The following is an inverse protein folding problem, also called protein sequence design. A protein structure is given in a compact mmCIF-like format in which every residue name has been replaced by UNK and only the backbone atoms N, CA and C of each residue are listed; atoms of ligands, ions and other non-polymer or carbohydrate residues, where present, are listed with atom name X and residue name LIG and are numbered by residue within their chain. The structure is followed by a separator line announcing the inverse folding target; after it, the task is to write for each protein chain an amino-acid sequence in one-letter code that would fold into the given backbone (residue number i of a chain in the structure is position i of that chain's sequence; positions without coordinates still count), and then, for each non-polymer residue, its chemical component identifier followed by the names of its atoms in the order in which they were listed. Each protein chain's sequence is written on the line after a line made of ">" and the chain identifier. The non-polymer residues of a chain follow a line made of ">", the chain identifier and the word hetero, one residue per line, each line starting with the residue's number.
data_IF_640028486309
#
_entry.id   IF_640028486309
#
_cell.length_a   1.000
_cell.length_b   1.000
_cell.length_c   1.000
_cell.angle_alpha   90.00
_cell.angle_beta   90.00
_cell.angle_gamma   90.00
#
_symmetry.space_group_name_H-M   'P 1'
#
loop_
_entity.id
_entity.type
_entity.pdbx_description
1 polymer ?
#
# COMPACT_ATOMS: atom_id res chain seq x y z
N UNK A 1 -8.66 -9.57 3.69
CA UNK A 1 -7.60 -10.58 3.04
C UNK A 1 -7.94 -12.33 4.03
N UNK A 2 -8.10 -12.12 5.12
CA UNK A 2 -7.72 -13.32 5.41
C UNK A 2 -9.16 -14.60 5.20
N UNK A 3 -10.50 -13.63 4.81
CA UNK A 3 -11.68 -14.69 4.58
C UNK A 3 -11.18 -15.74 3.33
N UNK A 4 -10.08 -14.97 2.44
CA UNK A 4 -9.38 -15.81 1.35
C UNK A 4 -8.70 -16.65 2.02
N UNK A 5 -7.85 -16.44 2.41
CA UNK A 5 -6.49 -17.10 3.02
C UNK A 5 -7.42 -18.96 3.98
N UNK A 6 -8.21 -17.99 5.01
CA UNK A 6 -9.17 -19.46 5.22
C UNK A 6 -9.80 -19.94 4.44
N UNK A 7 -10.77 -19.64 3.34
CA UNK A 7 -10.92 -20.18 2.34
C UNK A 7 -10.33 -21.63 1.34
N UNK A 8 -9.04 -20.98 1.40
CA UNK A 8 -7.51 -21.82 0.55
C UNK A 8 -7.60 -22.82 1.93
N UNK A 9 -7.26 -22.36 3.06
CA UNK A 9 -6.36 -23.39 3.88
C UNK A 9 -7.73 -24.21 4.54
N UNK A 10 -8.74 -23.77 4.48
CA UNK A 10 -9.86 -24.92 4.74
C UNK A 10 -10.33 -26.51 3.54
N UNK A 11 -9.91 -25.55 2.05
CA UNK A 11 -9.98 -26.15 0.69
C UNK A 11 -8.97 -26.91 0.82
N UNK A 12 -7.96 -26.96 1.41
CA UNK A 12 -6.29 -27.65 1.60
C UNK A 12 -6.74 -28.54 2.55
N UNK A 13 -7.37 -28.41 3.55
CA UNK A 13 -7.26 -29.07 4.92
C UNK A 13 -8.26 -30.15 5.35
N UNK A 14 -9.22 -29.53 4.29
CA UNK A 14 -10.68 -29.98 4.75
C UNK A 14 -11.71 -30.06 5.81
N UNK A 15 -10.81 -29.04 6.29
CA UNK A 15 -12.04 -28.80 7.63
C UNK A 15 -12.90 -27.68 7.48
N UNK A 16 -14.03 -28.21 8.23
CA UNK A 16 -15.23 -27.57 7.98
C UNK A 16 -15.32 -26.11 8.40
N UNK A 17 -15.66 -25.43 7.13
CA UNK A 17 -15.67 -23.67 7.49
C UNK A 17 -16.84 -23.06 7.97
N UNK A 18 -16.79 -22.32 8.83
CA UNK A 18 -17.86 -21.49 9.99
C UNK A 18 -18.48 -20.48 9.50
N UNK A 19 -19.47 -20.30 9.06
CA UNK A 19 -19.66 -18.73 8.73
C UNK A 19 -20.50 -18.34 9.81
N UNK A 20 -20.80 -17.36 10.09
CA UNK A 20 -21.19 -16.34 11.48
C UNK A 20 -21.51 -15.45 10.55
N UNK A 21 -22.79 -14.48 10.54
CA UNK A 21 -23.31 -13.29 9.98
C UNK A 21 -23.26 -12.16 10.94
N UNK A 22 -22.04 -11.21 10.89
CA UNK A 22 -21.94 -10.52 11.71
C UNK A 22 -21.52 -9.46 10.59
N UNK A 23 -21.84 -7.98 11.57
CA UNK A 23 -21.46 -6.86 10.67
C UNK A 23 -22.04 -6.53 9.31
N UNK A 24 -23.54 -7.02 8.88
CA UNK A 24 -23.84 -7.27 8.08
C UNK A 24 -23.39 -8.04 6.77
N UNK A 25 -22.31 -9.01 7.16
CA UNK A 25 -21.87 -9.47 5.65
C UNK A 25 -21.29 -10.98 6.78
N UNK A 26 -21.57 -12.03 5.89
CA UNK A 26 -20.86 -13.48 6.16
C UNK A 26 -19.78 -13.35 6.52
N UNK A 27 -19.11 -13.92 7.14
CA UNK A 27 -17.88 -13.59 8.17
C UNK A 27 -17.14 -15.51 8.07
N UNK A 28 -16.38 -15.65 7.73
CA UNK A 28 -15.65 -16.96 8.08
C UNK A 28 -14.63 -16.77 9.10
N UNK A 29 -15.09 -17.65 10.11
CA UNK A 29 -14.58 -17.61 11.56
C UNK A 29 -13.36 -18.47 11.45
N UNK A 30 -11.83 -18.02 11.46
CA UNK A 30 -11.06 -18.60 11.91
C UNK A 30 -10.88 -19.19 13.09
N UNK A 31 -11.07 -20.65 12.91
CA UNK A 31 -10.54 -21.31 14.69
C UNK A 31 -9.19 -21.13 14.80
N UNK A 32 -8.21 -21.28 14.20
CA UNK A 32 -6.97 -21.31 13.87
C UNK A 32 -6.04 -19.78 14.26
N UNK A 33 -5.68 -20.13 15.43
CA UNK A 33 -5.07 -18.74 16.26
C UNK A 33 -4.31 -17.91 15.44
N UNK A 34 -3.13 -19.01 14.61
CA UNK A 34 -2.13 -19.02 14.23
C UNK A 34 -1.96 -18.21 12.64
N UNK A 35 -2.75 -18.04 12.15
CA UNK A 35 -3.60 -17.15 10.88
C UNK A 35 -3.85 -15.63 11.36
N UNK A 36 -5.13 -15.60 12.56
CA UNK A 36 -5.27 -14.14 13.27
C UNK A 36 -3.71 -13.54 13.84
N UNK A 37 -2.88 -14.46 14.32
CA UNK A 37 -1.56 -14.16 14.63
C UNK A 37 -0.35 -13.27 13.66
N UNK A 38 -0.57 -14.47 12.91
CA UNK A 38 0.31 -14.07 11.32
C UNK A 38 -0.09 -12.41 11.19
N UNK A 39 -1.37 -12.46 10.73
CA UNK A 39 -1.91 -11.23 10.06
C UNK A 39 -1.61 -10.33 10.84
N UNK A 40 -1.70 -10.31 12.26
CA UNK A 40 -1.29 -8.90 13.19
C UNK A 40 -0.30 -8.85 13.30
N UNK A 41 0.49 -9.41 13.40
CA UNK A 41 2.22 -9.61 13.14
C UNK A 41 2.68 -8.44 11.98
N UNK A 42 1.78 -8.91 10.85
CA UNK A 42 2.29 -8.61 9.72
C UNK A 42 1.81 -6.91 9.44
N UNK A 43 0.51 -6.60 10.21
CA UNK A 43 0.07 -5.29 10.23
C UNK A 43 1.18 -4.01 10.58
N UNK A 44 1.84 -5.16 12.11
CA UNK A 44 3.00 -3.93 12.98
C UNK A 44 4.07 -4.01 12.09
N UNK A 45 4.16 -5.36 11.47
CA UNK A 45 5.84 -5.61 11.18
C UNK A 45 6.42 -4.51 9.95
N UNK A 46 5.04 -4.64 9.26
CA UNK A 46 4.93 -3.87 7.55
C UNK A 46 5.46 -2.25 7.83
N UNK A 47 4.50 -2.01 8.64
CA UNK A 47 4.70 -0.46 8.99
C UNK A 47 6.23 -0.20 9.51
N UNK A 48 6.07 -0.79 10.43
CA UNK A 48 7.84 -0.57 10.79
C UNK A 48 8.84 -0.83 9.72
N UNK A 49 8.59 -1.73 9.53
CA UNK A 49 9.67 -2.18 8.35
C UNK A 49 9.81 -0.63 7.01
N UNK A 50 8.90 -0.06 6.57
CA UNK A 50 8.75 0.97 6.19
C UNK A 50 9.35 2.12 6.71
N UNK A 51 9.01 1.94 8.13
CA UNK A 51 9.88 3.17 8.70
C UNK A 51 11.13 3.18 8.88
N UNK A 52 11.52 1.85 8.47
CA UNK A 52 13.09 2.15 8.73
C UNK A 52 13.57 1.86 7.32
N UNK A 53 12.87 1.55 6.44
CA UNK A 53 13.37 2.00 5.14
C UNK A 53 13.64 3.69 5.27
N UNK A 54 12.37 3.88 5.69
CA UNK A 54 12.26 5.45 5.63
C UNK A 54 13.61 6.07 6.29
N UNK A 55 13.89 5.73 7.41
CA UNK A 55 14.99 6.67 8.57
C UNK A 55 16.55 5.99 7.85
N UNK A 56 16.26 4.88 6.56
CA UNK A 56 17.79 5.05 6.17
C UNK A 56 17.88 5.60 4.63
N UNK A 57 16.61 6.32 4.86
CA UNK A 57 17.02 7.33 3.44
C UNK A 57 16.40 6.73 1.86
N UNK A 58 15.79 5.28 2.16
CA UNK A 58 15.54 4.73 1.20
C UNK A 58 14.77 5.24 0.68
N UNK A 59 13.48 5.49 1.28
CA UNK A 59 12.15 6.13 0.85
C UNK A 59 11.79 7.23 0.96
N UNK A 60 10.99 8.39 0.20
CA UNK A 60 10.55 9.76 0.52
C UNK A 60 9.73 9.32 1.62
N UNK A 61 8.73 10.59 1.74
CA UNK A 61 7.77 10.59 2.92
C UNK A 61 6.40 10.13 2.44
N UNK A 62 6.10 10.41 1.59
CA UNK A 62 5.01 9.95 0.28
C UNK A 62 5.16 8.79 0.00
N UNK A 63 6.40 8.24 -0.43
CA UNK A 63 6.18 6.71 -0.71
C UNK A 63 6.20 5.44 0.70
N UNK A 64 6.90 6.26 1.98
CA UNK A 64 6.32 5.40 3.21
C UNK A 64 4.88 5.68 3.65
N UNK A 65 4.86 6.78 3.34
CA UNK A 65 2.60 7.16 3.64
C UNK A 65 2.02 5.98 2.54
N UNK A 66 2.43 6.20 1.54
CA UNK A 66 1.57 5.12 0.33
C UNK A 66 1.78 3.75 1.23
N UNK A 67 3.30 3.27 1.16
CA UNK A 67 3.69 2.00 1.99
C UNK A 67 2.58 1.72 3.06
N UNK A 68 2.65 2.54 4.06
CA UNK A 68 1.63 1.92 5.55
C UNK A 68 0.55 1.80 5.08
N UNK A 69 -0.24 2.86 4.11
CA UNK A 69 -1.05 2.61 3.58
C UNK A 69 -1.87 1.61 3.10
N UNK A 70 -0.82 0.88 1.99
CA UNK A 70 -1.66 -0.44 1.65
C UNK A 70 -0.84 -1.61 2.07
N UNK A 71 -0.15 -1.85 3.53
CA UNK A 71 0.45 -2.50 4.12
C UNK A 71 -1.26 -3.11 5.44
N UNK A 72 -1.67 -1.72 6.00
CA UNK A 72 -2.73 -1.62 6.70
C UNK A 72 -3.88 -1.77 6.03
N UNK A 73 -4.18 -1.84 4.72
CA UNK A 73 -5.08 -2.37 3.66
C UNK A 73 -5.31 -3.63 3.45
N UNK A 74 -3.93 -4.16 3.25
CA UNK A 74 -3.28 -5.54 3.04
C UNK A 74 -4.04 -6.67 4.17
N UNK A 75 -3.89 -6.01 5.25
CA UNK A 75 -3.85 -6.88 6.53
C UNK A 75 -4.70 -6.40 7.32
N UNK A 76 -5.87 -5.61 6.50
CA UNK A 76 -7.19 -5.13 7.13
C UNK A 76 -7.99 -6.28 7.09
N UNK A 77 -9.48 -6.56 7.91
CA UNK A 77 -10.14 -7.97 7.81
C UNK A 77 -11.10 -7.29 6.47
N UNK A 78 -11.50 -6.39 6.34
CA UNK A 78 -12.23 -6.44 5.05
C UNK A 78 -11.88 -5.24 4.62
N UNK A 79 -11.95 -5.22 2.99
CA UNK A 79 -11.22 -4.53 1.69
C UNK A 79 -12.49 -4.02 1.23
N UNK A 80 -12.67 -2.82 1.20
CA UNK A 80 -13.26 -2.04 0.20
C UNK A 80 -13.31 -0.83 -0.53
N UNK A 81 -13.90 -1.23 -1.69
CA UNK A 81 -13.39 -0.07 -3.45
C UNK A 81 -13.05 0.98 -2.64
N UNK A 82 -14.11 1.31 -1.54
CA UNK A 82 -13.72 2.76 -1.18
C UNK A 82 -12.10 3.33 -1.20
N UNK A 83 -11.52 2.38 -0.02
CA UNK A 83 -9.86 2.73 -0.07
C UNK A 83 -9.10 3.27 -0.62
N UNK A 84 -9.78 2.17 -2.45
CA UNK A 84 -8.55 2.41 -3.44
C UNK A 84 -8.84 3.96 -4.07
N UNK A 85 -9.96 4.06 -3.83
CA UNK A 85 -10.49 5.81 -4.84
C UNK A 85 -9.27 6.81 -3.65
N UNK A 86 -9.10 6.69 -2.40
CA UNK A 86 -8.92 7.35 -1.92
C UNK A 86 -6.98 6.80 -1.63
N UNK A 87 -6.63 6.14 -2.19
CA UNK A 87 -5.05 5.94 -1.96
C UNK A 87 -4.98 6.32 -3.97
N UNK A 88 -5.56 5.84 -4.64
CA UNK A 88 -5.13 6.69 -6.22
C UNK A 88 -4.26 7.94 -6.22
N UNK A 89 -4.61 9.33 -5.88
CA UNK A 89 -3.98 10.34 -5.75
C UNK A 89 -2.29 10.00 -5.09
N UNK A 90 -2.71 9.22 -4.27
CA UNK A 90 -1.17 9.04 -3.61
C UNK A 90 0.02 8.25 -4.36
N UNK A 91 -0.88 7.36 -5.07
CA UNK A 91 -0.27 6.40 -5.97
C UNK A 91 0.49 6.87 -7.49
N UNK A 92 -0.73 7.75 -8.01
CA UNK A 92 -0.22 8.70 -8.96
C UNK A 92 1.05 9.23 -8.82
N UNK A 93 1.14 10.00 -7.93
CA UNK A 93 2.19 11.25 -7.24
C UNK A 93 2.73 9.77 -6.92
N UNK A 94 3.38 8.76 -6.37
CA UNK A 94 4.55 8.40 -6.21
C UNK A 94 4.72 7.59 -7.73
N UNK A 95 4.05 6.90 -8.18
CA UNK A 95 4.43 6.63 -9.35
C UNK A 95 4.62 7.31 -10.51
N UNK A 96 4.92 8.89 -10.50
CA UNK A 96 5.07 9.47 -10.94
C UNK A 96 4.42 9.71 -12.60
N UNK A 97 2.66 9.80 -12.53
CA UNK A 97 2.00 9.01 -13.50
C UNK A 97 2.78 7.87 -14.74
N UNK A 98 3.30 7.03 -14.10
CA UNK A 98 3.84 6.37 -15.19
C UNK A 98 3.09 5.21 -15.15
N UNK A 99 3.24 4.68 -16.81
CA UNK A 99 1.93 3.50 -17.15
C UNK A 99 1.72 2.00 -16.40
N UNK A 100 3.53 1.65 -15.82
CA UNK A 100 3.60 0.76 -15.40
C UNK A 100 3.49 0.57 -13.99
N UNK A 101 3.03 1.73 -13.26
CA UNK A 101 2.30 2.11 -12.26
C UNK A 101 0.62 2.09 -11.87
N UNK A 102 0.34 2.82 -12.96
CA UNK A 102 -1.04 3.40 -13.26
C UNK A 102 -1.88 1.78 -13.71
N UNK A 103 -1.15 0.64 -14.79
CA UNK A 103 -1.98 -0.40 -15.31
C UNK A 103 -2.01 -1.43 -14.23
N UNK A 104 -0.93 -1.62 -13.37
CA UNK A 104 -1.56 -2.81 -12.63
C UNK A 104 -2.68 -2.28 -10.90
N UNK A 105 -2.50 -0.62 -11.07
CA UNK A 105 -3.47 -0.08 -10.09
C UNK A 105 -4.97 -0.11 -10.43
N UNK A 106 -5.38 0.37 -11.84
CA UNK A 106 -6.19 0.17 -12.70
C UNK A 106 -6.90 -0.96 -12.55
N UNK A 107 -6.09 -2.01 -13.03
CA UNK A 107 -6.25 -3.56 -12.95
C UNK A 107 -7.16 -4.12 -11.79
N UNK A 108 -6.59 -3.28 -10.63
CA UNK A 108 -6.88 -4.31 -9.22
C UNK A 108 -8.18 -2.98 -8.69
N UNK A 109 -7.87 -1.76 -9.12
CA UNK A 109 -9.54 -0.93 -8.81
C UNK A 109 -10.33 -2.06 -9.71
N UNK A 110 -10.42 -1.66 -11.01
CA UNK A 110 -11.25 -2.35 -12.34
C UNK A 110 -11.76 -3.56 -11.60
N UNK A 111 -10.61 -5.06 -11.51
CA UNK A 111 -11.35 -5.80 -10.70
C UNK A 111 -11.97 -6.02 -9.28
N UNK A 112 -11.80 -4.86 -8.67
CA UNK A 112 -12.57 -4.37 -6.90
C UNK A 112 -13.94 -4.29 -7.65
N UNK A 113 -13.69 -3.46 -8.82
CA UNK A 113 -15.19 -2.54 -9.03
C UNK A 113 -15.94 -3.60 -9.85
N UNK A 114 -15.65 -4.53 -10.29
CA UNK A 114 -16.30 -5.33 -10.59
C UNK A 114 -17.06 -6.81 -9.79
N UNK A 115 -16.19 -6.90 -8.67
CA UNK A 115 -16.68 -7.61 -7.90
C UNK A 115 -17.34 -7.25 -7.05
N UNK A 116 -17.50 -6.06 -6.98
CA UNK A 116 -18.53 -5.63 -5.49
C UNK A 116 -20.21 -5.51 -6.39
N UNK A 117 -20.51 -5.11 -7.65
CA UNK A 117 -21.37 -5.10 -8.19
C UNK A 117 -21.61 -6.15 -8.75
N UNK A 118 -20.98 -7.16 -9.67
CA UNK A 118 -21.36 -7.79 -10.47
C UNK A 118 -21.57 -9.27 -9.59
N UNK A 119 -20.90 -9.44 -8.53
CA UNK A 119 -21.46 -10.43 -7.35
C UNK A 119 -22.19 -10.75 -6.24
N UNK A 120 -22.33 -9.20 -6.14
CA UNK A 120 -23.76 -8.62 -5.33
C UNK A 120 -25.15 -8.46 -5.94
N UNK A 121 -24.90 -8.31 -6.76
CA UNK A 121 -26.09 -7.16 -7.52
C UNK A 121 -26.80 -9.00 -8.52
N UNK A 122 -26.32 -9.98 -8.55
CA UNK A 122 -26.93 -11.20 -8.73
C UNK A 122 -27.32 -12.54 -7.86
N UNK A 123 -27.17 -11.68 -6.77
CA UNK A 123 -27.31 -13.00 -5.71
C UNK A 123 -27.93 -12.29 -4.31
N UNK A 124 -28.91 -12.47 -3.48
CA UNK A 124 -29.05 -11.83 -2.38
C UNK A 124 -27.51 -11.70 -1.13
N UNK A 125 -27.23 -10.85 -0.26
CA UNK A 125 -26.12 -10.58 0.34
C UNK A 125 -25.53 -11.65 1.13
N UNK A 126 -26.46 -12.58 1.50
CA UNK A 126 -26.06 -13.85 2.06
C UNK A 126 -25.71 -15.14 1.40
N UNK A 127 -26.11 -14.92 -0.10
CA UNK A 127 -25.73 -15.98 -0.98
C UNK A 127 -24.33 -16.19 -1.93
N UNK A 128 -23.88 -14.57 -1.96
CA UNK A 128 -22.78 -14.27 -2.57
C UNK A 128 -21.60 -14.91 -2.59
N UNK A 129 -21.20 -15.67 -1.08
CA UNK A 129 -19.88 -16.54 -0.84
C UNK A 129 -20.50 -18.24 -1.59
N UNK A 130 -21.35 -18.22 -1.71
CA UNK A 130 -21.81 -19.42 -2.25
C UNK A 130 -21.49 -19.50 -3.80
N UNK A 131 -21.55 -18.22 -4.82
CA UNK A 131 -21.23 -18.53 -6.14
C UNK A 131 -19.50 -18.69 -6.32
N UNK A 132 -19.05 -19.81 -7.46
CA UNK A 132 -18.06 -20.50 -7.35
C UNK A 132 -16.99 -19.47 -7.83
N UNK A 133 -17.55 -18.37 -8.50
CA UNK A 133 -16.16 -17.17 -8.74
C UNK A 133 -15.79 -16.26 -7.38
N UNK A 134 -16.50 -16.30 -6.72
CA UNK A 134 -16.30 -15.43 -5.76
C UNK A 134 -15.03 -15.42 -4.82
N UNK A 135 -14.54 -16.79 -3.96
CA UNK A 135 -13.61 -17.04 -4.00
C UNK A 135 -12.30 -16.75 -4.40
N UNK A 136 -12.56 -16.96 -5.74
CA UNK A 136 -11.37 -17.44 -6.69
C UNK A 136 -10.62 -15.93 -7.50
N UNK A 137 -11.93 -15.34 -7.36
CA UNK A 137 -11.65 -13.71 -7.83
C UNK A 137 -11.33 -12.66 -7.03
N UNK A 138 -11.77 -12.76 -5.71
CA UNK A 138 -11.08 -12.47 -4.44
C UNK A 138 -9.65 -12.60 -4.21
N UNK A 139 -9.23 -14.28 -4.18
CA UNK A 139 -8.04 -14.62 -4.55
C UNK A 139 -6.98 -13.64 -5.62
N UNK A 140 -7.34 -14.14 -6.53
CA UNK A 140 -6.55 -12.99 -8.08
C UNK A 140 -6.47 -11.26 -7.31
N UNK A 141 -7.65 -10.61 -7.03
CA UNK A 141 -7.66 -9.57 -6.74
C UNK A 141 -6.07 -9.00 -5.60
N UNK A 142 -6.40 -10.37 -4.41
CA UNK A 142 -5.73 -10.19 -3.14
C UNK A 142 -4.22 -10.35 -3.64
N UNK A 143 -4.22 -11.71 -4.00
CA UNK A 143 -2.52 -11.48 -4.80
C UNK A 143 -2.25 -10.49 -5.67
N UNK A 144 -2.86 -10.10 -6.90
CA UNK A 144 -2.39 -8.84 -7.58
C UNK A 144 -2.19 -7.28 -6.72
N UNK A 145 -2.47 -7.37 -5.50
CA UNK A 145 -2.32 -5.97 -4.26
C UNK A 145 -1.21 -6.76 -3.67
N UNK A 146 -0.97 -7.76 -3.29
CA UNK A 146 0.11 -8.26 -2.34
C UNK A 146 0.82 -7.96 -3.41
N UNK A 147 0.98 -8.69 -4.59
CA UNK A 147 2.62 -8.52 -5.61
C UNK A 147 2.89 -7.13 -5.54
N UNK A 148 1.58 -6.04 -6.13
CA UNK A 148 1.96 -4.75 -6.02
C UNK A 148 2.79 -4.37 -4.74
N UNK A 149 2.27 -3.68 -3.74
CA UNK A 149 3.09 -3.84 -2.44
C UNK A 149 4.39 -4.67 -2.38
N UNK A 150 4.69 -6.07 -2.45
CA UNK A 150 6.11 -6.24 -2.67
C UNK A 150 6.92 -5.70 -3.67
N UNK A 151 6.48 -5.71 -5.06
CA UNK A 151 7.13 -4.91 -5.98
C UNK A 151 7.85 -3.80 -5.51
N UNK A 152 6.62 -2.29 -4.57
CA UNK A 152 7.55 -1.30 -4.23
C UNK A 152 8.10 -1.85 -3.16
N UNK A 153 7.72 -2.39 -2.57
CA UNK A 153 9.04 -2.67 -1.20
C UNK A 153 10.27 -3.07 -1.31
N UNK A 154 10.22 -3.83 -2.35
CA UNK A 154 11.81 -4.56 -2.99
C UNK A 154 12.26 -3.19 -3.94
N UNK A 155 11.14 -2.44 -4.53
CA UNK A 155 12.19 -1.88 -5.51
C UNK A 155 12.39 -0.54 -4.73
N UNK A 156 11.72 -0.49 -3.99
CA UNK A 156 12.21 0.50 -2.70
C UNK A 156 13.74 0.02 -1.91
N UNK A 157 13.68 -0.76 -1.40
CA UNK A 157 14.67 -1.63 -0.97
C UNK A 157 16.39 -1.66 -1.80
N UNK A 158 15.64 -1.97 -2.96
CA UNK A 158 16.90 -2.32 -3.51
C UNK A 158 17.40 -0.10 -4.31
N UNK A 159 16.42 0.30 -4.27
CA UNK A 159 17.12 1.69 -4.70
C UNK A 159 18.30 1.98 -3.71
N UNK A 160 19.88 2.46 -4.52
CA UNK A 160 20.87 2.26 -3.72
C UNK A 160 20.58 4.21 -3.01
N UNK A 161 20.63 4.35 -1.67
CA UNK A 161 20.91 5.87 -1.70
C UNK A 161 21.96 6.51 -2.48
N UNK A 162 21.33 7.39 -2.54
CA UNK A 162 21.88 8.52 -3.79
C UNK A 162 22.41 9.58 -2.62
N UNK A 163 22.99 9.76 -1.66
CA UNK A 163 23.41 10.68 -0.96
C UNK A 163 23.94 11.71 -1.63
N UNK A 164 23.05 12.49 -1.53
CA UNK A 164 23.37 13.64 -2.19
C UNK A 164 25.22 14.31 -2.04
N UNK A 165 25.93 14.03 -2.85
CA UNK A 165 27.19 14.83 -2.43
C UNK A 165 27.05 15.89 -2.10
N UNK A 166 27.79 16.73 -0.80
CA UNK A 166 27.74 17.44 -0.66
C UNK A 166 28.96 18.57 -0.89
N UNK A 167 28.89 18.41 -2.38
CA UNK A 167 30.14 19.10 -3.60
C UNK A 167 28.94 20.06 -4.81
N UNK A 168 28.49 20.55 -3.76
CA UNK A 168 28.09 21.94 -4.54
C UNK A 168 27.75 22.99 -3.30
N UNK A 169 29.36 23.07 -2.97
CA UNK A 169 29.94 24.08 -1.73
C UNK A 169 30.80 25.09 -2.76
N UNK A 170 31.00 24.45 -4.05
CA UNK A 170 31.59 25.58 -5.24
C UNK A 170 31.10 26.86 -5.76
N UNK A 171 29.67 26.97 -5.36
CA UNK A 171 29.26 28.09 -5.97
C UNK A 171 29.02 28.89 -4.92
N UNK A 172 29.54 29.06 -3.52
CA UNK A 172 29.22 30.34 -2.51
C UNK A 172 30.29 31.15 -2.50
N UNK A 173 31.06 31.11 -3.98
CA UNK A 173 32.26 32.05 -4.21
C UNK A 173 32.20 33.33 -5.30
N UNK A 174 30.71 33.08 -5.15
CA UNK A 174 30.09 35.07 -5.79
C UNK A 174 29.32 35.24 -5.31
N UNK A 175 29.38 35.63 -3.72
CA UNK A 175 28.99 36.70 -3.40
C UNK A 175 29.72 38.41 -3.65
N UNK A 176 29.49 39.11 -4.88
CA UNK A 176 30.20 40.38 -5.40
C UNK A 176 30.52 40.87 -3.91
N UNK A 177 32.05 41.57 -3.83
CA UNK A 177 33.15 42.26 -2.93
C UNK A 177 32.33 43.53 -3.63
N UNK A 178 31.07 43.77 -3.58
CA UNK A 178 30.66 45.17 -3.94
C UNK A 178 29.94 45.19 -2.68
N UNK A 179 29.74 44.75 -1.91
CA UNK A 179 28.57 45.21 -0.43
C UNK A 179 29.66 45.81 0.66
N UNK A 180 31.12 45.56 0.83
CA UNK A 180 31.59 45.91 1.84
C UNK A 180 32.22 47.61 1.25
N UNK A 181 32.27 47.68 0.51
CA UNK A 181 32.68 49.25 -0.19
C UNK A 181 31.50 50.50 0.09
N UNK A 182 30.14 49.79 -0.14
CA UNK A 182 29.41 50.52 0.31
C UNK A 182 28.88 51.38 1.39
N UNK A 183 29.58 50.35 2.49
CA UNK A 183 29.36 50.71 4.16
C UNK A 183 30.53 51.39 4.49
N UNK A 184 31.46 51.55 4.06
CA UNK A 184 33.19 52.31 4.36
C UNK A 184 33.03 53.81 3.87
N UNK A 185 31.91 53.76 2.46
CA UNK A 185 31.72 55.62 1.86
C UNK A 185 30.83 56.24 3.01
N UNK A 186 29.69 55.60 3.42
CA UNK A 186 28.55 56.47 4.41
C UNK A 186 29.13 56.52 6.17
N UNK A 187 30.50 56.45 6.60
CA UNK A 187 30.59 56.45 7.68
C UNK A 187 31.61 58.05 7.76
N UNK A 188 31.94 58.93 6.52
CA UNK A 188 33.31 59.68 6.84
C UNK A 188 32.20 61.14 5.78
N UNK A 189 30.73 61.18 6.27
CA UNK A 189 30.11 62.42 5.71
C UNK A 189 29.35 63.12 7.00
#
# INVERSE_FOLDING_TARGET
>A
MQASLVWLYGKLTHHALHYEFTYGSLNLIETSSKLSLLGSLLSVAGPLYTLWLQWRGKVDLATSSLLILLIVMLTGKVFSPQYLIWVAPIVAYVGEAHIKWLLPWTTISLLTTLIYPFLYDLQDLQDAPFNRAFFPSTILRNLLFLGFVIAILVYSARKNVVVPLANDRSDTKAAPVAIRRLFIQASDS
#
